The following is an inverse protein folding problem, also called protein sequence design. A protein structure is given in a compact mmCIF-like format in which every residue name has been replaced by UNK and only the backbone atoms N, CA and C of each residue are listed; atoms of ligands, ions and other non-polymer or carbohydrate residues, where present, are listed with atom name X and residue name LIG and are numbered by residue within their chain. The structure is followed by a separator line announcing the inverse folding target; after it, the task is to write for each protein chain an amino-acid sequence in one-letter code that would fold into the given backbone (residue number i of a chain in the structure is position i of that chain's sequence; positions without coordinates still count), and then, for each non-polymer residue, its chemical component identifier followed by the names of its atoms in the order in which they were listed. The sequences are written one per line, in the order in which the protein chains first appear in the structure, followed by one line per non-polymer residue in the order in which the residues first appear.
data_IF_192719409095
#
_entry.id   IF_192719409095
#
_cell.length_a   1.000
_cell.length_b   1.000
_cell.length_c   1.000
_cell.angle_alpha   90.00
_cell.angle_beta   90.00
_cell.angle_gamma   90.00
#
_symmetry.space_group_name_H-M   'P 1'
#
loop_
_entity.id
_entity.type
_entity.pdbx_description
1 polymer ?
#
# COMPACT_ATOMS: atom_id res chain seq x y z
N UNK A 1 -11.12 14.61 12.77
CA UNK A 1 -9.51 13.82 12.83
C UNK A 1 -9.22 14.11 11.57
N UNK A 2 -7.28 13.56 12.26
CA UNK A 2 -7.05 14.65 11.00
C UNK A 2 -6.60 13.74 10.31
N UNK A 3 -6.51 14.25 9.05
CA UNK A 3 -5.69 13.55 7.53
C UNK A 3 -4.60 13.73 7.28
N UNK A 4 -3.62 13.12 6.41
CA UNK A 4 -2.92 13.51 5.87
C UNK A 4 -2.32 13.45 4.54
N UNK A 5 -2.38 14.39 3.90
CA UNK A 5 -2.59 14.85 2.07
C UNK A 5 -1.17 14.52 1.37
N UNK A 6 -0.82 14.10 0.50
CA UNK A 6 0.38 14.18 -0.44
C UNK A 6 0.07 14.60 -1.40
N UNK A 7 0.45 15.68 -2.40
CA UNK A 7 -0.10 15.97 -3.66
C UNK A 7 0.98 16.54 -4.35
N UNK A 8 0.52 17.10 -5.74
CA UNK A 8 1.31 17.06 -6.79
C UNK A 8 0.94 17.81 -7.84
N UNK A 9 1.39 19.21 -8.24
CA UNK A 9 1.45 20.42 -9.23
C UNK A 9 2.18 20.06 -10.15
N UNK A 10 1.15 19.83 -11.56
CA UNK A 10 1.55 19.50 -12.95
C UNK A 10 1.32 21.02 -13.59
N UNK A 11 2.18 20.95 -14.68
CA UNK A 11 1.85 22.13 -15.82
C UNK A 11 0.91 21.93 -16.80
N UNK A 12 0.24 22.72 -17.70
CA UNK A 12 0.12 21.86 -18.44
C UNK A 12 -0.26 21.28 -19.38
N UNK A 13 1.29 20.82 -19.68
CA UNK A 13 2.06 19.55 -20.63
C UNK A 13 2.38 18.25 -19.45
N UNK A 14 1.53 18.64 -18.03
CA UNK A 14 1.61 16.97 -17.23
C UNK A 14 3.09 16.89 -17.15
N UNK A 15 3.50 18.24 -17.42
CA UNK A 15 5.57 18.19 -15.91
C UNK A 15 5.01 18.26 -14.67
N UNK A 16 5.80 17.52 -13.86
CA UNK A 16 5.37 17.60 -12.26
C UNK A 16 6.09 18.93 -12.21
N UNK A 17 5.58 20.25 -11.50
CA UNK A 17 6.27 21.13 -11.17
C UNK A 17 6.96 21.65 -9.54
N UNK A 18 6.16 21.09 -8.59
CA UNK A 18 6.19 21.04 -7.09
C UNK A 18 5.28 19.72 -6.81
N UNK A 19 5.69 19.64 -5.57
CA UNK A 19 4.62 18.17 -4.84
C UNK A 19 5.07 18.83 -3.06
N UNK A 20 3.87 18.47 -2.52
CA UNK A 20 3.88 19.11 -0.97
C UNK A 20 2.65 18.34 0.30
N UNK A 21 2.84 18.67 0.73
CA UNK A 21 2.00 17.61 1.91
C UNK A 21 1.11 18.84 2.79
N UNK A 22 -0.08 18.17 3.43
CA UNK A 22 -0.88 19.14 4.24
C UNK A 22 -1.67 17.78 5.12
N UNK A 23 -1.97 18.87 6.23
CA UNK A 23 -2.81 18.13 7.39
C UNK A 23 -3.84 18.91 7.43
N UNK A 24 -5.42 17.87 7.22
CA UNK A 24 -6.55 18.55 6.97
C UNK A 24 -7.41 18.16 8.28
N UNK A 25 -8.02 19.11 9.49
CA UNK A 25 -8.42 18.59 10.35
C UNK A 25 -9.74 18.58 9.82
N UNK A 26 -10.58 17.52 9.36
CA UNK A 26 -11.99 17.29 9.33
C UNK A 26 -12.80 16.47 10.48
N UNK A 27 -13.89 16.92 10.76
CA UNK A 27 -14.82 16.90 11.81
C UNK A 27 -15.27 15.52 11.69
N UNK A 28 -16.18 15.42 10.61
CA UNK A 28 -16.71 14.52 9.86
C UNK A 28 -16.21 13.71 8.75
N UNK A 29 -15.83 12.34 8.41
CA UNK A 29 -14.83 11.90 7.39
C UNK A 29 -15.82 11.84 6.13
N UNK A 30 -17.52 11.90 6.02
CA UNK A 30 -17.74 12.47 4.83
C UNK A 30 -18.17 14.09 4.27
N UNK A 31 -17.32 14.59 4.87
CA UNK A 31 -16.65 15.94 4.42
C UNK A 31 -15.90 16.17 3.87
N UNK A 32 -14.63 15.05 3.85
CA UNK A 32 -13.46 14.83 3.34
C UNK A 32 -13.09 15.77 2.00
N UNK A 33 -13.97 15.03 1.33
CA UNK A 33 -14.11 15.38 -0.45
C UNK A 33 -14.50 17.46 -0.68
N UNK A 34 -15.54 17.40 0.27
CA UNK A 34 -15.62 18.87 0.55
C UNK A 34 -14.13 19.32 0.97
N UNK A 35 -13.88 19.51 2.42
CA UNK A 35 -12.74 20.04 2.74
C UNK A 35 -11.51 19.74 1.95
N UNK A 36 -11.19 18.77 1.21
CA UNK A 36 -9.99 18.70 -0.06
C UNK A 36 -10.26 19.44 -0.82
N UNK A 37 -11.30 19.66 -1.98
CA UNK A 37 -11.86 20.21 -2.81
C UNK A 37 -11.73 22.02 -2.39
N UNK A 38 -11.79 22.21 -1.12
CA UNK A 38 -11.91 23.69 -0.96
C UNK A 38 -10.16 24.06 -0.57
N UNK A 39 -9.57 22.78 -0.08
CA UNK A 39 -7.71 23.66 0.30
C UNK A 39 -7.16 23.51 -1.48
N UNK A 40 -7.58 22.35 -2.17
CA UNK A 40 -7.08 22.48 -3.25
C UNK A 40 -7.77 23.52 -4.28
N UNK A 41 -8.86 24.05 -4.21
CA UNK A 41 -9.21 25.24 -5.00
C UNK A 41 -8.70 27.08 -4.07
N UNK A 42 -7.90 26.98 -3.27
CA UNK A 42 -7.70 27.72 -2.43
C UNK A 42 -5.78 27.69 -2.83
N UNK A 43 -5.33 26.26 -2.58
CA UNK A 43 -4.23 26.38 -3.48
C UNK A 43 -3.57 26.99 -4.55
N UNK A 44 -4.93 26.71 -5.65
CA UNK A 44 -4.97 26.87 -6.74
C UNK A 44 -4.91 28.23 -6.94
N UNK A 45 -5.80 29.07 -6.06
CA UNK A 45 -6.18 30.27 -6.42
C UNK A 45 -4.61 31.14 -5.99
N UNK A 46 -3.93 30.74 -4.84
CA UNK A 46 -2.56 31.21 -4.36
C UNK A 46 -1.37 30.89 -5.41
N UNK A 47 -1.33 30.34 -6.08
CA UNK A 47 -0.82 29.93 -7.11
C UNK A 47 -1.36 30.48 -8.29
N UNK A 48 -2.10 30.61 -8.66
CA UNK A 48 -2.61 31.09 -9.90
C UNK A 48 -2.58 29.98 -11.04
N UNK A 49 -2.93 28.86 -10.26
CA UNK A 49 -3.14 27.79 -11.38
C UNK A 49 -4.78 27.37 -11.36
N UNK A 50 -4.71 26.45 -12.30
CA UNK A 50 -6.08 25.82 -12.30
C UNK A 50 -6.40 24.39 -11.37
N UNK A 51 -6.84 24.25 -10.58
CA UNK A 51 -7.01 23.27 -9.79
C UNK A 51 -6.89 21.73 -10.64
N UNK A 52 -7.17 21.60 -11.55
CA UNK A 52 -7.22 20.61 -12.06
C UNK A 52 -6.03 19.91 -12.11
N UNK A 53 -4.91 20.71 -11.95
CA UNK A 53 -3.35 19.92 -12.42
C UNK A 53 -2.44 19.56 -10.45
N UNK A 54 -3.74 20.36 -9.86
CA UNK A 54 -3.24 19.64 -8.19
C UNK A 54 -3.98 18.59 -7.95
N UNK A 55 -3.13 17.55 -8.07
CA UNK A 55 -3.20 16.07 -7.92
C UNK A 55 -3.18 15.43 -6.27
N UNK A 56 -4.33 14.71 -5.60
CA UNK A 56 -3.50 14.15 -4.17
C UNK A 56 -3.52 13.24 -4.96
N UNK A 57 -1.78 12.98 -4.21
CA UNK A 57 -1.50 11.52 -4.97
C UNK A 57 -2.09 10.69 -3.36
N UNK A 58 -1.65 10.87 -2.08
CA UNK A 58 -2.29 10.50 -0.97
C UNK A 58 -2.82 10.90 0.26
N UNK A 59 -3.91 9.97 0.60
CA UNK A 59 -5.02 10.70 1.78
C UNK A 59 -4.77 9.82 2.90
N UNK A 60 -4.56 9.98 3.90
CA UNK A 60 -4.01 8.90 5.02
C UNK A 60 -4.68 9.36 6.54
N UNK A 61 -5.89 8.88 7.24
CA UNK A 61 -6.02 9.21 8.61
C UNK A 61 -4.89 9.19 9.27
N UNK A 62 -4.31 10.08 10.37
CA UNK A 62 -3.67 10.19 11.37
C UNK A 62 -4.55 9.67 12.10
N UNK A 63 -3.42 8.71 13.24
CA UNK A 63 -4.24 8.76 14.67
C UNK A 63 -4.38 9.79 15.38
N UNK A 64 -5.59 9.48 16.00
CA UNK A 64 -5.55 10.80 17.25
C UNK A 64 -4.93 10.53 18.27
N UNK A 65 -3.78 10.05 18.86
CA UNK A 65 -2.48 9.94 19.71
C UNK A 65 -3.18 8.91 20.80
N UNK A 66 -1.97 8.05 20.74
CA UNK A 66 -1.88 7.19 22.20
C UNK A 66 -2.51 5.94 22.67
N UNK A 67 -4.26 5.59 22.09
CA UNK A 67 -4.77 4.76 22.29
C UNK A 67 -5.10 3.57 20.70
N UNK A 68 -4.95 4.25 19.76
CA UNK A 68 -5.28 3.40 18.77
C UNK A 68 -4.20 3.31 18.02
N UNK A 69 -2.92 2.60 18.76
CA UNK A 69 -1.88 2.55 18.33
C UNK A 69 -1.49 1.20 17.53
N UNK A 70 -2.54 0.05 17.78
CA UNK A 70 -2.39 -1.44 16.94
C UNK A 70 -3.42 -1.51 15.93
N UNK A 71 -3.42 -0.50 15.25
CA UNK A 71 -3.92 -0.56 14.17
C UNK A 71 -3.54 -0.25 12.97
N UNK A 72 -2.56 1.09 13.08
CA UNK A 72 -1.91 2.06 11.97
C UNK A 72 -0.18 1.03 12.03
N UNK A 73 0.17 0.05 12.17
CA UNK A 73 1.42 -0.18 12.01
C UNK A 73 1.49 -1.42 10.62
N UNK A 74 0.23 -0.99 9.81
CA UNK A 74 -0.07 -1.90 8.43
C UNK A 74 0.45 -1.29 7.02
N UNK A 75 0.18 0.30 6.90
CA UNK A 75 0.60 0.49 5.95
C UNK A 75 1.49 1.30 5.12
N UNK A 76 2.61 1.37 5.92
CA UNK A 76 4.11 1.53 5.40
C UNK A 76 5.22 1.08 6.01
N UNK A 77 5.72 0.29 5.74
CA UNK A 77 6.66 -0.81 5.68
C UNK A 77 7.58 -2.29 5.52
N UNK A 78 6.59 -2.61 4.46
CA UNK A 78 7.11 -3.81 3.99
C UNK A 78 7.30 -3.77 2.55
N UNK A 79 8.74 -3.32 1.95
CA UNK A 79 9.07 -3.46 1.13
C UNK A 79 10.65 -4.03 1.60
N UNK A 80 10.84 -4.23 2.78
CA UNK A 80 12.12 -4.78 3.52
C UNK A 80 11.65 -6.17 4.43
N UNK A 81 10.91 -6.00 5.17
CA UNK A 81 10.04 -6.89 5.93
C UNK A 81 9.84 -8.14 5.44
N UNK A 82 10.38 -9.25 5.86
CA UNK A 82 9.96 -10.79 5.42
C UNK A 82 8.78 -10.80 6.45
N UNK A 83 7.59 -11.46 5.53
CA UNK A 83 6.26 -12.11 5.90
C UNK A 83 6.51 -12.95 7.54
N UNK A 84 5.83 -12.92 8.63
CA UNK A 84 6.20 -13.49 10.01
C UNK A 84 5.51 -15.08 9.38
N UNK A 85 5.06 -15.38 8.81
CA UNK A 85 4.68 -16.67 8.31
C UNK A 85 5.35 -17.34 6.90
N UNK A 86 6.38 -16.41 6.65
CA UNK A 86 7.30 -17.01 5.70
C UNK A 86 7.98 -18.37 5.76
N UNK A 87 8.86 -18.66 7.05
CA UNK A 87 9.18 -19.53 7.65
C UNK A 87 8.00 -20.64 7.53
N UNK A 88 7.31 -20.43 8.23
CA UNK A 88 6.03 -21.65 8.54
C UNK A 88 5.31 -22.24 6.99
N UNK A 89 5.30 -21.02 5.88
CA UNK A 89 4.90 -21.45 4.83
C UNK A 89 5.91 -22.78 4.22
N UNK A 90 7.22 -21.93 4.26
CA UNK A 90 8.50 -22.61 4.05
C UNK A 90 8.68 -23.77 4.49
N UNK A 91 8.57 -24.68 5.55
CA UNK A 91 8.74 -25.56 6.08
C UNK A 91 7.48 -26.52 5.70
N UNK A 92 6.09 -25.84 5.52
CA UNK A 92 5.10 -26.55 5.01
C UNK A 92 5.40 -26.94 3.33
N UNK A 93 5.80 -26.41 2.36
CA UNK A 93 6.29 -26.34 1.31
C UNK A 93 6.87 -27.15 0.79
N UNK A 94 8.06 -27.22 1.81
CA UNK A 94 9.15 -28.72 1.77
C UNK A 94 8.39 -30.11 2.12
N UNK A 95 7.88 -29.81 2.73
CA UNK A 95 7.14 -31.06 3.64
C UNK A 95 6.18 -31.60 2.08
N UNK A 96 5.54 -30.87 1.82
CA UNK A 96 4.31 -31.15 0.91
C UNK A 96 5.20 -31.31 -0.82
N UNK A 97 6.17 -30.81 -1.24
CA UNK A 97 6.53 -30.47 -2.14
C UNK A 97 6.22 -29.92 -3.83
N UNK A 98 5.02 -29.31 -3.16
CA UNK A 98 4.38 -28.71 -4.50
C UNK A 98 4.16 -27.32 -3.54
N UNK A 99 4.55 -26.32 -4.53
CA UNK A 99 3.88 -24.84 -4.44
C UNK A 99 2.70 -24.03 -5.35
N UNK A 100 1.46 -23.66 -4.34
CA UNK A 100 0.27 -23.46 -4.23
C UNK A 100 -0.37 -21.88 -3.94
N UNK A 101 -0.57 -20.98 -4.46
CA UNK A 101 -1.06 -19.87 -3.55
C UNK A 101 -2.34 -20.35 -3.03
N UNK A 102 -3.24 -21.03 -3.73
CA UNK A 102 -4.07 -22.06 -3.42
C UNK A 102 -4.32 -22.56 -2.11
N UNK A 103 -2.94 -23.25 -1.87
CA UNK A 103 -2.72 -24.47 -0.88
C UNK A 103 -2.22 -23.39 0.25
N UNK A 104 -1.60 -22.13 0.02
CA UNK A 104 -1.64 -21.77 1.09
C UNK A 104 -2.12 -20.52 1.78
N UNK A 105 -3.10 -20.50 0.50
CA UNK A 105 -4.50 -19.27 1.54
C UNK A 105 -5.67 -20.26 2.38
N UNK A 106 -5.52 -22.14 2.10
CA UNK A 106 -6.69 -22.80 2.88
C UNK A 106 -6.04 -22.91 4.20
N UNK A 107 -4.14 -23.60 3.94
CA UNK A 107 -3.46 -23.83 5.10
C UNK A 107 -3.70 -22.83 6.25
N UNK A 108 -3.30 -21.19 5.81
CA UNK A 108 -2.68 -20.33 6.74
C UNK A 108 -3.50 -19.70 7.19
N UNK A 109 -5.22 -19.70 6.51
CA UNK A 109 -5.90 -18.80 6.12
C UNK A 109 -5.48 -17.23 6.08
N UNK A 110 -5.32 -16.80 5.11
CA UNK A 110 -4.36 -15.62 4.66
C UNK A 110 -4.86 -15.46 3.50
N UNK A 111 -4.97 -14.49 2.79
CA UNK A 111 -5.66 -13.42 1.48
C UNK A 111 -4.78 -13.88 0.14
N UNK A 112 -5.23 -13.83 -0.97
CA UNK A 112 -4.74 -14.49 -2.21
C UNK A 112 -3.37 -13.56 -2.30
N UNK A 113 -3.31 -12.01 -1.67
CA UNK A 113 -2.17 -10.98 -2.18
C UNK A 113 -1.23 -11.69 -1.14
N UNK A 114 -1.78 -11.92 -0.19
CA UNK A 114 -0.97 -12.42 1.26
C UNK A 114 0.45 -13.29 0.90
N UNK A 115 -0.62 -14.47 0.50
CA UNK A 115 0.34 -15.56 -0.34
C UNK A 115 1.12 -15.53 -1.80
N UNK A 116 0.62 -14.78 -2.21
CA UNK A 116 1.22 -14.52 -3.36
C UNK A 116 2.98 -13.38 -3.10
N UNK A 117 2.29 -13.01 -2.26
CA UNK A 117 3.66 -12.19 -1.55
C UNK A 117 4.70 -12.99 -0.48
N UNK A 118 4.33 -13.82 -0.49
CA UNK A 118 5.48 -14.98 0.95
C UNK A 118 5.71 -15.14 -0.55
N UNK A 119 5.25 -16.29 -1.33
CA UNK A 119 6.05 -16.53 -3.03
C UNK A 119 6.96 -15.87 -3.24
N UNK A 120 6.71 -14.68 -3.35
CA UNK A 120 7.92 -13.73 -4.17
C UNK A 120 8.99 -13.76 -3.71
N UNK A 121 8.97 -13.61 -2.02
CA UNK A 121 9.35 -13.28 -1.26
C UNK A 121 10.21 -14.29 -1.10
N UNK A 122 9.56 -15.84 -1.39
CA UNK A 122 10.34 -17.79 -0.96
C UNK A 122 11.80 -17.40 -2.03
N UNK A 123 10.86 -16.73 -3.58
CA UNK A 123 11.27 -16.66 -4.93
C UNK A 123 12.61 -15.88 -5.22
N UNK A 124 12.97 -14.70 -4.33
CA UNK A 124 13.86 -13.80 -3.89
C UNK A 124 15.15 -14.34 -2.88
N UNK A 125 14.87 -15.40 -2.37
CA UNK A 125 15.24 -15.61 -1.60
C UNK A 125 15.82 -17.42 -2.38
N UNK A 126 15.55 -17.76 -3.13
CA UNK A 126 16.30 -19.35 -4.17
C UNK A 126 15.10 -20.29 -3.29
N UNK A 127 14.40 -20.00 -3.02
CA UNK A 127 13.87 -21.12 -2.13
C UNK A 127 12.46 -22.00 -3.44
N UNK A 128 12.32 -21.01 -4.18
CA UNK A 128 11.03 -21.75 -5.65
C UNK A 128 11.71 -21.50 -6.28
N UNK A 129 11.19 -21.65 -7.60
CA UNK A 129 11.50 -22.10 -9.22
C UNK A 129 10.71 -20.95 -9.17
N UNK A 130 11.56 -20.34 -10.12
CA UNK A 130 9.91 -19.40 -11.43
C UNK A 130 9.06 -20.28 -11.65
N UNK A 131 7.98 -19.47 -11.83
CA UNK A 131 6.49 -19.97 -12.74
C UNK A 131 7.03 -21.11 -13.30
N UNK A 132 6.35 -22.53 -13.87
CA UNK A 132 6.54 -22.79 -14.82
C UNK A 132 5.48 -22.63 -16.03
N UNK A 133 5.39 -22.85 -17.26
CA UNK A 133 4.60 -22.40 -18.31
C UNK A 133 2.94 -22.70 -17.62
N UNK A 134 2.90 -23.79 -16.94
CA UNK A 134 1.78 -24.16 -16.49
C UNK A 134 1.67 -23.49 -14.87
N UNK A 135 1.89 -21.98 -14.33
CA UNK A 135 2.13 -21.49 -13.13
C UNK A 135 2.35 -22.34 -12.39
N UNK A 136 3.14 -23.32 -12.46
CA UNK A 136 3.64 -24.40 -11.26
C UNK A 136 4.71 -23.75 -10.57
N UNK A 137 5.09 -23.81 -9.09
CA UNK A 137 6.49 -23.48 -8.37
C UNK A 137 6.43 -24.79 -8.11
N UNK A 138 7.75 -25.32 -7.77
CA UNK A 138 8.33 -26.45 -6.85
C UNK A 138 9.88 -25.81 -6.33
N UNK A 139 9.66 -26.48 -4.95
CA UNK A 139 10.83 -26.28 -4.05
C UNK A 139 12.17 -26.51 -4.79
N UNK A 140 13.32 -25.91 -4.17
CA UNK A 140 14.24 -26.06 -4.87
C UNK A 140 15.59 -26.92 -3.73
#
# INVERSE_FOLDING_TARGET
MKFFIVWEHYSNQWALLEKGYHFLEVDNPSHLDIELGDYFKRLAEARGTNKKFLVPVQCQLMPNSREDNEQLQVFEETSHELDPLLNEVVAFLVQKQRVSISGIQHNFRISYNRAARIIEQMEAQGIVSLPDHNGKREVL
#
